data_IF_137184477483
#
_entry.id   IF_137184477483
#
_cell.length_a   1.000
_cell.length_b   1.000
_cell.length_c   1.000
_cell.angle_alpha   90.00
_cell.angle_beta   90.00
_cell.angle_gamma   90.00
#
_symmetry.space_group_name_H-M   'P 1'
#
loop_
_entity.id
_entity.type
_entity.pdbx_description
1 polymer ?
#
# COMPACT_ATOMS: atom_id res chain seq x y z
N UNK A 1 -5.69 6.09 19.46
CA UNK A 1 -6.34 7.02 18.54
C UNK A 1 -6.39 6.99 16.60
N UNK A 2 -7.44 7.03 16.23
CA UNK A 2 -7.24 6.32 15.10
C UNK A 2 -6.31 7.51 14.34
N UNK A 3 -5.62 7.39 13.54
CA UNK A 3 -4.47 7.87 12.78
C UNK A 3 -5.38 8.42 11.56
N UNK A 4 -5.80 9.68 11.07
CA UNK A 4 -6.50 10.51 10.04
C UNK A 4 -6.21 10.01 8.61
N UNK A 5 -5.20 9.15 8.37
CA UNK A 5 -5.12 8.35 7.26
C UNK A 5 -5.52 7.32 7.14
N UNK A 6 -5.62 6.23 8.65
CA UNK A 6 -6.35 5.25 8.19
C UNK A 6 -7.87 5.20 8.20
N UNK A 7 -9.20 6.24 8.67
CA UNK A 7 -10.05 7.00 8.18
C UNK A 7 -10.09 7.10 6.50
N UNK A 8 -9.40 7.88 6.33
CA UNK A 8 -9.77 8.09 4.66
C UNK A 8 -9.29 6.99 3.67
N UNK A 9 -8.45 5.77 3.98
CA UNK A 9 -8.34 5.12 3.55
C UNK A 9 -9.82 3.77 3.70
N UNK A 10 -10.24 3.39 4.82
CA UNK A 10 -11.41 3.15 5.10
C UNK A 10 -12.96 3.32 4.32
N UNK A 11 -12.83 4.96 4.88
CA UNK A 11 -13.57 5.66 3.50
C UNK A 11 -13.88 5.62 1.80
N UNK A 12 -12.59 5.51 1.74
CA UNK A 12 -12.19 5.33 0.06
C UNK A 12 -12.65 3.68 -0.09
N UNK A 13 -12.27 2.76 0.88
CA UNK A 13 -12.68 1.30 0.67
C UNK A 13 -13.92 0.89 0.19
N UNK A 14 -14.76 1.97 1.18
CA UNK A 14 -16.25 1.82 1.36
C UNK A 14 -17.05 2.31 0.37
N UNK A 15 -16.40 3.51 -0.26
CA UNK A 15 -17.06 3.95 -1.32
C UNK A 15 -17.01 3.63 -2.52
N UNK A 16 -15.58 3.34 -2.55
CA UNK A 16 -15.28 2.96 -4.46
C UNK A 16 -14.68 1.58 -4.50
N UNK A 17 -14.40 0.90 -3.09
CA UNK A 17 -13.99 -0.63 -3.13
C UNK A 17 -14.24 -1.51 -4.35
N UNK A 18 -15.05 -1.17 -4.98
CA UNK A 18 -16.30 -2.15 -5.84
C UNK A 18 -15.76 -1.93 -7.30
N UNK A 19 -15.34 -1.01 -7.70
CA UNK A 19 -14.98 -0.01 -8.97
C UNK A 19 -13.61 -0.17 -8.92
N UNK A 20 -12.92 -0.30 -8.13
CA UNK A 20 -11.33 -0.42 -7.73
C UNK A 20 -10.67 -1.08 -8.32
N UNK A 21 -10.00 -0.98 -9.87
CA UNK A 21 -9.42 -1.94 -10.86
C UNK A 21 -8.12 -2.23 -10.59
N UNK A 22 -7.28 -1.50 -10.33
CA UNK A 22 -6.18 -1.58 -9.93
C UNK A 22 -5.84 -1.40 -8.52
N UNK A 23 -4.79 -1.41 -8.31
CA UNK A 23 -3.89 -0.52 -6.69
C UNK A 23 -2.22 -0.61 -7.27
N UNK A 24 -1.73 1.42 -7.08
CA UNK A 24 -0.18 1.63 -7.34
C UNK A 24 0.21 1.77 -5.75
N UNK A 25 0.99 0.56 -5.15
CA UNK A 25 2.06 0.56 -4.29
C UNK A 25 3.28 2.10 -4.43
N UNK A 26 3.12 2.62 -3.57
CA UNK A 26 4.30 4.19 -3.33
C UNK A 26 4.17 3.77 -1.95
N UNK A 27 5.23 4.74 -1.84
CA UNK A 27 5.68 5.02 -0.26
C UNK A 27 6.37 6.52 -0.24
N UNK A 28 6.09 6.93 1.12
CA UNK A 28 7.14 8.51 1.11
C UNK A 28 7.80 7.89 2.23
N UNK A 29 8.47 9.44 2.76
CA UNK A 29 9.31 9.99 3.65
C UNK A 29 9.18 11.45 3.87
N UNK A 30 9.15 11.70 5.13
CA UNK A 30 9.27 13.18 4.61
C UNK A 30 10.24 13.51 5.12
N UNK A 31 11.30 14.82 4.15
CA UNK A 31 12.61 15.14 4.22
C UNK A 31 12.16 17.00 4.20
N UNK A 32 12.70 17.62 5.14
CA UNK A 32 13.13 19.12 5.16
C UNK A 32 11.51 19.55 4.94
N UNK A 33 10.69 18.83 6.23
CA UNK A 33 9.04 19.34 5.94
C UNK A 33 8.40 18.75 4.95
N UNK A 34 8.65 18.19 3.76
CA UNK A 34 8.09 17.65 2.15
C UNK A 34 7.65 16.54 2.42
N UNK A 35 6.96 15.81 1.64
CA UNK A 35 6.97 14.60 1.27
C UNK A 35 7.50 14.28 -0.15
N UNK A 36 8.40 12.99 0.00
CA UNK A 36 9.10 12.71 -1.01
C UNK A 36 8.37 10.99 -1.15
N UNK A 37 8.31 10.96 -2.42
CA UNK A 37 7.81 9.22 -2.98
C UNK A 37 9.13 9.19 -2.98
N UNK A 38 9.13 7.21 -2.75
CA UNK A 38 9.93 6.49 -2.12
C UNK A 38 9.24 4.99 -2.75
N UNK A 39 10.15 3.97 -3.00
CA UNK A 39 9.54 2.58 -3.23
C UNK A 39 8.95 2.02 -2.05
N UNK A 40 7.98 1.13 -2.19
CA UNK A 40 7.04 0.72 -1.60
C UNK A 40 7.81 -0.08 -0.84
N UNK A 41 7.52 -0.05 0.59
CA UNK A 41 8.42 -1.12 2.08
C UNK A 41 9.58 0.30 2.01
N UNK A 42 9.72 1.33 1.72
CA UNK A 42 11.13 1.94 2.13
C UNK A 42 10.82 3.55 2.55
N UNK A 43 9.43 3.53 2.98
CA UNK A 43 8.96 4.64 3.45
C UNK A 43 7.99 4.44 5.09
N UNK A 44 7.24 5.28 5.18
CA UNK A 44 6.29 5.59 6.50
C UNK A 44 4.91 5.33 5.92
N UNK A 45 4.36 4.62 4.65
CA UNK A 45 3.54 4.11 4.79
C UNK A 45 2.39 3.51 5.30
N UNK A 46 1.30 2.94 5.55
CA UNK A 46 0.63 1.78 6.71
C UNK A 46 -0.12 0.95 5.65
N UNK A 47 0.89 0.59 5.13
CA UNK A 47 -0.53 -0.79 3.98
C UNK A 47 -1.14 -1.69 4.56
N UNK A 48 -1.79 -1.76 6.25
CA UNK A 48 -2.40 -2.97 6.90
C UNK A 48 -3.93 -3.20 6.17
N UNK A 49 -4.19 -2.08 6.29
CA UNK A 49 -5.98 -1.78 5.79
C UNK A 49 -5.79 -2.29 4.32
N UNK A 50 -5.11 -1.63 3.34
CA UNK A 50 -5.03 -1.77 2.03
C UNK A 50 -4.78 -3.05 1.73
N UNK A 51 -4.25 -3.88 2.28
CA UNK A 51 -3.78 -5.59 1.88
C UNK A 51 -4.66 -6.02 2.45
N UNK A 52 -5.44 -5.76 3.68
CA UNK A 52 -6.66 -6.47 4.26
C UNK A 52 -7.65 -6.31 2.88
N UNK A 53 -7.48 -5.30 2.86
CA UNK A 53 -8.66 -4.75 1.54
C UNK A 53 -8.57 -5.87 0.32
N UNK A 54 -6.93 -5.82 -0.27
CA UNK A 54 -6.52 -6.78 -1.48
C UNK A 54 -7.20 -7.98 -1.37
N UNK A 55 -6.40 -8.44 0.05
CA UNK A 55 -6.76 -10.09 -0.05
C UNK A 55 -8.04 -10.20 0.61
N UNK A 56 -9.29 -9.86 1.01
CA UNK A 56 -10.42 -10.46 1.57
C UNK A 56 -11.22 -9.73 0.45
N UNK A 57 -11.32 -8.59 -0.30
CA UNK A 57 -12.45 -8.19 -1.10
C UNK A 57 -11.70 -8.55 -2.29
N UNK A 58 -10.18 -8.44 -3.10
CA UNK A 58 -10.20 -8.55 -4.47
C UNK A 58 -8.96 -9.16 -4.13
N UNK A 59 -9.19 -10.62 -4.44
CA UNK A 59 -7.57 -11.57 -4.32
C UNK A 59 -6.64 -11.69 -5.65
N UNK A 60 -7.21 -11.24 -6.43
CA UNK A 60 -6.75 -11.32 -7.90
C UNK A 60 -6.56 -10.04 -8.61
N UNK A 61 -6.70 -8.97 -7.95
CA UNK A 61 -6.48 -7.52 -8.23
C UNK A 61 -5.29 -7.47 -8.96
N UNK A 62 -4.74 -6.56 -10.05
CA UNK A 62 -3.43 -5.95 -10.00
C UNK A 62 -3.13 -4.92 -9.17
N UNK A 63 -1.61 -5.63 -8.66
CA UNK A 63 -0.70 -4.32 -7.53
C UNK A 63 0.36 -4.14 -8.29
N UNK A 64 0.39 -3.03 -8.78
CA UNK A 64 2.03 -2.62 -9.19
C UNK A 64 3.21 -1.88 -8.42
N UNK A 65 4.45 -1.70 -8.19
CA UNK A 65 5.17 -1.14 -7.50
C UNK A 65 5.62 -0.34 -7.95
N UNK A 66 5.50 1.33 -7.80
CA UNK A 66 5.79 2.57 -8.06
C UNK A 66 7.51 3.23 -7.42
N UNK A 67 7.92 3.79 -7.58
CA UNK A 67 9.41 4.57 -7.71
C UNK A 67 10.52 3.42 -7.36
N UNK A 68 10.40 2.03 -8.40
CA UNK A 68 11.33 1.23 -8.40
C UNK A 68 12.09 1.22 -8.88
N UNK A 69 13.37 0.86 -8.48
CA UNK A 69 15.12 0.79 -9.46
C UNK A 69 15.31 -0.53 -9.81
N UNK A 70 15.91 -0.91 -10.69
CA UNK A 70 16.34 -2.89 -10.31
C UNK A 70 17.41 -2.69 -9.26
N UNK A 71 17.37 -1.93 -8.71
CA UNK A 71 18.00 -2.27 -7.22
C UNK A 71 17.12 -2.36 -6.42
N UNK A 72 16.16 -2.14 -6.07
CA UNK A 72 14.92 -2.06 -4.91
C UNK A 72 13.71 -3.03 -5.17
N UNK A 73 13.44 -3.06 -6.58
CA UNK A 73 12.18 -3.48 -6.49
C UNK A 73 11.87 -4.95 -6.48
N UNK A 74 13.17 -5.92 -5.97
CA UNK A 74 12.99 -7.12 -4.94
C UNK A 74 12.81 -6.86 -4.05
N UNK A 75 13.33 -6.04 -2.86
CA UNK A 75 13.27 -5.39 -1.82
C UNK A 75 11.49 -5.16 -1.77
N UNK A 76 11.27 -4.42 -2.30
CA UNK A 76 9.62 -3.70 -2.50
C UNK A 76 8.82 -4.72 -2.70
N UNK A 77 8.74 -5.70 -3.70
CA UNK A 77 8.32 -6.88 -4.08
C UNK A 77 8.31 -7.60 -2.59
N UNK A 78 9.23 -7.41 -2.29
CA UNK A 78 9.02 -9.15 -0.89
C UNK A 78 8.75 -8.20 0.48
N UNK A 79 8.37 -7.01 0.42
CA UNK A 79 7.92 -6.58 1.40
C UNK A 79 6.43 -6.49 1.70
N UNK A 80 5.99 -6.12 0.62
CA UNK A 80 4.53 -5.99 -0.27
C UNK A 80 3.87 -7.65 -0.11
N UNK A 81 4.67 -8.58 -0.42
CA UNK A 81 4.34 -9.64 -0.46
C UNK A 81 4.59 -10.45 0.47
N UNK A 82 5.31 -10.68 1.42
CA UNK A 82 5.03 -11.14 3.07
C UNK A 82 3.98 -10.13 3.51
N UNK A 83 3.94 -8.73 3.56
CA UNK A 83 2.22 -8.43 4.28
C UNK A 83 1.33 -9.10 3.82
N UNK A 84 1.43 -9.20 2.54
CA UNK A 84 -0.06 -9.99 1.69
C UNK A 84 0.07 -11.47 2.67
N UNK A 85 0.79 -12.00 2.50
CA UNK A 85 1.39 -13.66 3.40
C UNK A 85 0.93 -13.45 4.52
N UNK A 86 1.55 -13.32 5.55
CA UNK A 86 1.35 -12.83 7.01
C UNK A 86 -0.47 -12.17 7.32
N UNK A 87 -0.73 -11.66 6.44
CA UNK A 87 -2.21 -10.84 6.80
C UNK A 87 -3.17 -12.10 7.01
N UNK A 88 -3.76 -12.18 8.14
CA UNK A 88 -4.50 -12.86 8.35
C UNK A 88 -5.92 -12.54 7.88
N UNK A 89 -7.08 -12.99 7.85
CA UNK A 89 -8.20 -12.77 7.22
C UNK A 89 -9.21 -13.79 8.25
#
# INVERSE_FOLDING_TARGET
MSNSRDVIIEEAIELLGDDIAMVHMKDFVVQDGKLVSVAAGTGEMNYEKIIRFIKERKPYIHVTLENTTPENAVQSKEYIQGLYDSCRI
#
